data_IF_492022650798
#
_entry.id   IF_492022650798
#
_cell.length_a   1.000
_cell.length_b   1.000
_cell.length_c   1.000
_cell.angle_alpha   90.00
_cell.angle_beta   90.00
_cell.angle_gamma   90.00
#
_symmetry.space_group_name_H-M   'P 1'
#
loop_
_entity.id
_entity.type
_entity.pdbx_description
1 polymer ?
#
# COMPACT_ATOMS: atom_id res chain seq x y z
N UNK A 1 -27.84 17.03 37.58
CA UNK A 1 -27.80 15.86 37.41
C UNK A 1 -26.78 15.62 35.49
N UNK A 2 -25.91 15.68 35.05
CA UNK A 2 -24.84 15.02 36.15
C UNK A 2 -23.19 15.39 35.86
N UNK A 3 -22.23 15.40 36.94
CA UNK A 3 -21.05 15.80 36.58
C UNK A 3 -19.91 14.72 36.09
N UNK A 4 -19.28 15.36 35.17
CA UNK A 4 -18.29 14.61 33.93
C UNK A 4 -17.02 14.70 34.94
N UNK A 5 -16.34 13.73 35.38
CA UNK A 5 -15.40 13.76 35.80
C UNK A 5 -14.43 13.13 34.98
N UNK A 6 -13.31 13.84 35.37
CA UNK A 6 -12.02 14.26 34.10
C UNK A 6 -11.30 12.27 34.56
N UNK A 7 -11.49 11.73 33.15
CA UNK A 7 -10.90 10.20 32.80
C UNK A 7 -11.88 9.10 32.53
N UNK A 8 -13.45 9.76 32.29
CA UNK A 8 -14.54 9.33 31.09
C UNK A 8 -13.70 8.93 30.17
N UNK A 9 -13.76 7.69 29.31
CA UNK A 9 -12.80 8.09 27.70
C UNK A 9 -14.32 8.32 27.14
N UNK A 10 -13.97 9.90 26.11
CA UNK A 10 -14.77 10.25 25.42
C UNK A 10 -15.35 9.50 24.32
N UNK A 11 -16.56 9.15 24.78
CA UNK A 11 -17.23 8.67 23.70
C UNK A 11 -17.16 8.96 22.66
N UNK A 12 -17.24 8.44 21.58
CA UNK A 12 -16.79 9.09 20.35
C UNK A 12 -18.38 8.34 19.67
N UNK A 13 -19.14 9.44 20.00
CA UNK A 13 -20.24 9.41 18.61
C UNK A 13 -20.18 8.98 17.58
N UNK A 14 -20.64 8.62 16.69
CA UNK A 14 -20.94 8.53 15.30
C UNK A 14 -19.43 7.44 14.49
N UNK A 15 -19.80 6.94 13.82
CA UNK A 15 -19.23 6.01 13.27
C UNK A 15 -18.42 7.13 11.64
N UNK A 16 -17.35 7.99 12.17
CA UNK A 16 -16.60 8.86 10.98
C UNK A 16 -16.21 7.48 9.93
N UNK A 17 -16.48 7.31 9.07
CA UNK A 17 -15.56 7.02 8.02
C UNK A 17 -13.83 7.53 8.21
N UNK A 18 -13.27 6.57 8.36
CA UNK A 18 -11.67 6.71 8.06
C UNK A 18 -11.34 7.76 6.77
N UNK A 19 -10.73 8.29 6.89
CA UNK A 19 -10.14 9.32 5.75
C UNK A 19 -8.39 8.53 4.91
N UNK A 20 -8.86 7.86 3.47
CA UNK A 20 -7.87 6.79 2.84
C UNK A 20 -6.87 8.03 2.37
N UNK A 21 -6.04 7.54 2.76
CA UNK A 21 -5.03 8.74 1.69
C UNK A 21 -4.06 7.57 0.80
N UNK A 22 -4.19 7.61 -0.32
CA UNK A 22 -3.32 6.56 -0.69
C UNK A 22 -1.68 7.61 -1.68
N UNK A 23 -0.62 6.56 -1.13
CA UNK A 23 0.62 6.87 -1.40
C UNK A 23 1.33 6.27 -2.21
N UNK A 24 1.33 6.70 -4.16
CA UNK A 24 1.72 6.37 -4.94
C UNK A 24 3.83 6.60 -5.05
N UNK A 25 4.13 6.03 -6.04
CA UNK A 25 5.65 6.45 -6.40
C UNK A 25 6.05 5.30 -6.96
N UNK A 26 7.38 4.70 -7.40
CA UNK A 26 8.04 3.38 -8.20
C UNK A 26 8.95 3.23 -7.18
N UNK A 27 8.88 1.61 -7.32
CA UNK A 27 9.57 1.24 -5.50
C UNK A 27 11.36 1.84 -5.53
N UNK A 28 11.39 2.18 -4.14
CA UNK A 28 13.38 3.31 -3.94
C UNK A 28 12.17 4.90 -4.54
N UNK A 29 11.70 5.37 -4.28
CA UNK A 29 11.05 6.52 -4.82
C UNK A 29 11.02 7.01 -3.22
N UNK A 30 10.67 6.20 -2.09
CA UNK A 30 10.53 6.71 -1.09
C UNK A 30 9.17 7.12 -0.36
N UNK A 31 7.80 6.60 -0.74
CA UNK A 31 6.60 6.02 -0.35
C UNK A 31 6.83 6.14 1.39
N UNK A 32 7.41 4.69 1.51
CA UNK A 32 6.87 3.76 3.12
C UNK A 32 7.89 4.90 3.63
N UNK A 33 8.95 5.33 3.48
CA UNK A 33 9.70 6.39 3.97
C UNK A 33 8.75 7.55 4.36
N UNK A 34 7.96 8.34 3.52
CA UNK A 34 7.22 8.96 3.93
C UNK A 34 6.14 9.10 4.73
N UNK A 35 5.51 7.70 4.44
CA UNK A 35 4.29 7.22 5.30
C UNK A 35 4.53 7.02 6.79
N UNK A 36 6.63 6.93 6.95
CA UNK A 36 7.03 6.55 8.88
C UNK A 36 7.21 7.76 8.98
N UNK A 37 7.23 8.82 8.30
CA UNK A 37 7.53 10.24 8.73
C UNK A 37 6.37 10.99 9.22
N UNK A 38 5.31 10.51 8.47
CA UNK A 38 3.95 10.77 8.87
C UNK A 38 3.23 10.80 10.13
N UNK A 39 3.71 9.02 10.24
CA UNK A 39 3.28 8.83 11.66
C UNK A 39 4.33 9.44 12.74
N UNK A 40 5.93 9.26 12.86
CA UNK A 40 6.37 10.39 13.49
C UNK A 40 6.40 11.48 13.71
N UNK A 41 5.46 12.51 12.68
CA UNK A 41 5.32 13.57 13.18
C UNK A 41 3.73 13.51 13.48
N UNK A 42 3.08 12.58 13.49
CA UNK A 42 1.63 12.95 14.21
C UNK A 42 1.69 12.06 16.23
N UNK A 43 3.13 11.29 16.17
CA UNK A 43 3.26 10.91 17.52
C UNK A 43 2.31 9.18 17.72
N UNK A 44 2.18 8.57 16.23
CA UNK A 44 1.44 7.80 16.18
C UNK A 44 2.68 6.58 16.77
N UNK A 45 3.86 6.40 16.26
CA UNK A 45 4.72 5.55 16.79
C UNK A 45 4.94 4.50 17.73
N UNK A 46 4.67 5.87 18.89
CA UNK A 46 4.83 5.53 20.30
C UNK A 46 3.63 5.17 21.09
N UNK A 47 2.29 5.07 20.60
CA UNK A 47 1.08 4.80 20.67
C UNK A 47 0.96 2.83 20.32
N UNK A 48 0.24 2.23 20.91
CA UNK A 48 0.14 0.92 20.84
C UNK A 48 -1.21 0.69 19.83
N UNK A 49 -0.91 0.24 19.12
CA UNK A 49 -2.00 -0.54 18.01
C UNK A 49 -3.10 -0.37 17.73
N UNK A 50 -3.57 -0.52 19.12
CA UNK A 50 -5.13 -0.47 19.34
C UNK A 50 -5.77 0.78 19.51
N UNK A 51 -4.80 1.50 19.56
CA UNK A 51 -5.19 3.14 19.86
C UNK A 51 -4.99 4.06 18.69
N UNK A 52 -4.05 3.71 17.92
CA UNK A 52 -3.60 4.18 16.76
C UNK A 52 -4.69 4.92 16.05
N UNK A 53 -4.85 6.38 15.92
CA UNK A 53 -5.45 7.21 15.05
C UNK A 53 -5.08 6.92 13.52
N UNK A 54 -3.76 6.24 13.10
CA UNK A 54 -3.58 6.49 11.65
C UNK A 54 -3.04 4.90 11.49
N UNK A 55 -2.98 4.31 10.39
CA UNK A 55 -2.56 3.12 10.40
C UNK A 55 -1.89 3.11 8.81
N UNK A 56 -0.83 2.34 8.67
CA UNK A 56 -0.24 2.10 7.43
C UNK A 56 -0.55 1.16 6.50
N UNK A 57 -1.30 0.75 5.74
CA UNK A 57 -1.03 -0.28 4.73
C UNK A 57 -0.09 -0.60 3.75
N UNK A 58 0.59 -1.44 3.25
CA UNK A 58 1.49 -2.13 2.11
C UNK A 58 0.44 -2.37 0.80
N UNK A 59 0.16 -2.30 -0.25
CA UNK A 59 0.43 -2.96 -1.45
C UNK A 59 0.45 -4.23 -1.57
N UNK A 60 2.08 -4.21 -1.10
CA UNK A 60 2.70 -5.56 -1.39
C UNK A 60 2.37 -6.68 -0.49
N UNK A 61 1.94 -6.01 0.72
CA UNK A 61 1.49 -7.43 1.62
C UNK A 61 -0.38 -7.73 0.69
N UNK A 62 -0.63 -7.09 -0.63
CA UNK A 62 -1.97 -8.08 -1.41
C UNK A 62 -0.72 -8.42 -2.30
N UNK A 63 0.62 -8.98 -2.66
CA UNK A 63 0.77 -10.06 -3.74
C UNK A 63 -0.04 -11.54 -3.69
N UNK A 64 -0.41 -11.74 -4.90
CA UNK A 64 -1.38 -12.67 -4.98
C UNK A 64 -0.16 -14.49 -4.95
N UNK A 65 -1.09 -15.13 -4.34
CA UNK A 65 -0.39 -16.77 -3.99
C UNK A 65 -0.19 -16.91 -5.42
N UNK A 66 1.08 -17.61 -5.75
CA UNK A 66 2.00 -18.11 -7.04
C UNK A 66 1.38 -19.53 -7.44
N UNK A 67 0.56 -19.27 -8.89
CA UNK A 67 0.65 -21.12 -9.17
C UNK A 67 2.11 -22.01 -9.23
N UNK A 68 2.32 -23.13 -9.01
CA UNK A 68 3.58 -24.22 -9.18
C UNK A 68 4.04 -22.94 -10.65
N UNK A 69 3.37 -22.83 -11.51
CA UNK A 69 3.93 -22.56 -12.62
C UNK A 69 5.13 -21.40 -12.71
N UNK A 70 4.04 -20.39 -12.15
CA UNK A 70 4.36 -19.00 -11.83
C UNK A 70 5.71 -18.89 -11.05
N UNK A 71 5.37 -19.47 -9.63
CA UNK A 71 6.62 -20.05 -8.77
C UNK A 71 8.08 -20.67 -9.32
N UNK A 72 7.63 -21.45 -10.66
CA UNK A 72 9.04 -22.09 -11.55
C UNK A 72 9.57 -20.63 -12.17
N UNK A 73 8.26 -19.37 -12.83
CA UNK A 73 9.23 -18.66 -13.11
C UNK A 73 9.87 -17.93 -12.31
N UNK A 74 9.43 -17.34 -11.23
CA UNK A 74 9.54 -16.66 -10.34
C UNK A 74 11.26 -17.19 -9.36
N UNK A 75 11.45 -17.89 -9.38
CA UNK A 75 12.59 -18.87 -8.80
C UNK A 75 13.78 -18.59 -10.01
N UNK A 76 13.36 -18.80 -11.59
CA UNK A 76 14.36 -18.02 -12.68
C UNK A 76 14.27 -16.74 -12.93
N UNK A 77 13.67 -15.97 -11.80
CA UNK A 77 13.47 -14.43 -12.43
C UNK A 77 13.21 -14.00 -13.44
N UNK A 78 11.77 -14.69 -13.97
CA UNK A 78 11.08 -14.56 -14.87
C UNK A 78 9.71 -14.34 -15.03
N UNK A 79 9.46 -14.01 -13.64
CA UNK A 79 7.95 -13.70 -12.95
C UNK A 79 8.10 -11.94 -13.40
N UNK A 80 7.25 -11.52 -13.57
CA UNK A 80 7.27 -10.01 -13.06
C UNK A 80 6.03 -9.39 -12.25
N UNK A 81 6.83 -9.22 -11.05
CA UNK A 81 6.14 -9.21 -9.62
C UNK A 81 5.60 -7.33 -9.78
N UNK A 82 5.92 -6.63 -11.29
CA UNK A 82 5.53 -4.78 -11.16
C UNK A 82 4.56 -4.84 -12.26
N UNK A 83 3.57 -6.21 -12.45
CA UNK A 83 2.74 -6.59 -13.26
C UNK A 83 1.34 -5.88 -12.55
N UNK A 84 0.21 -4.97 -12.96
CA UNK A 84 -0.77 -4.91 -12.06
C UNK A 84 -1.44 -6.46 -12.06
N UNK A 85 -1.67 -7.41 -12.70
CA UNK A 85 -2.52 -8.68 -12.40
C UNK A 85 -1.34 -9.58 -11.32
N UNK A 86 -0.34 -9.10 -10.85
CA UNK A 86 0.69 -9.83 -9.65
C UNK A 86 -0.19 -9.49 -8.40
N UNK A 87 -0.88 -8.13 -8.40
CA UNK A 87 -1.43 -7.85 -6.75
C UNK A 87 -3.25 -8.39 -7.17
N UNK A 88 -3.94 -8.69 -5.69
CA UNK A 88 -4.84 -9.41 -5.32
C UNK A 88 -5.50 -8.11 -5.71
N UNK A 89 -6.14 -7.15 -6.37
CA UNK A 89 -7.02 -5.70 -6.54
C UNK A 89 -8.40 -6.34 -5.57
N UNK A 90 -9.12 -7.71 -5.73
CA UNK A 90 -10.39 -8.03 -5.14
C UNK A 90 -10.06 -7.85 -3.46
N UNK A 91 -8.91 -8.36 -3.40
CA UNK A 91 -8.73 -8.57 -2.00
C UNK A 91 -8.67 -6.97 -1.56
N UNK A 92 -7.95 -6.62 -1.92
CA UNK A 92 -7.32 -4.74 -1.59
C UNK A 92 -8.71 -3.92 -1.38
N UNK A 93 -9.70 -4.13 -2.76
CA UNK A 93 -11.15 -3.86 -2.63
C UNK A 93 -11.64 -3.74 -1.16
N UNK A 94 -12.12 -5.35 -1.44
CA UNK A 94 -12.74 -5.39 0.00
C UNK A 94 -12.11 -5.13 1.57
N UNK A 95 -10.76 -5.30 1.42
CA UNK A 95 -10.08 -5.12 2.55
C UNK A 95 -10.28 -3.25 2.83
N UNK A 96 -10.18 -2.30 1.61
CA UNK A 96 -10.44 -0.99 1.82
C UNK A 96 -11.46 -0.72 2.46
N UNK A 97 -13.17 -1.83 1.68
CA UNK A 97 -14.12 -1.25 1.85
C UNK A 97 -14.77 -1.76 3.40
N UNK A 98 -14.25 -2.75 4.01
CA UNK A 98 -14.06 -3.35 5.39
C UNK A 98 -13.61 -1.94 6.65
N UNK A 99 -12.49 -1.71 5.83
CA UNK A 99 -11.77 -0.45 6.49
C UNK A 99 -12.75 0.79 6.73
N UNK A 100 -13.28 1.24 5.93
CA UNK A 100 -14.17 2.41 5.79
C UNK A 100 -15.74 2.11 6.09
N UNK A 101 -15.91 0.67 6.62
CA UNK A 101 -17.07 -0.01 7.55
C UNK A 101 -16.27 0.58 9.16
N UNK A 102 -15.53 0.83 9.14
CA UNK A 102 -14.82 1.00 10.69
C UNK A 102 -14.41 -0.67 11.08
N UNK A 103 -14.84 -2.08 10.24
CA UNK A 103 -14.19 -3.38 10.96
C UNK A 103 -12.62 -3.08 10.97
N UNK A 104 -12.28 -4.06 11.32
CA UNK A 104 -11.19 -4.88 12.02
C UNK A 104 -10.98 -5.56 11.15
N UNK A 105 -9.39 -5.43 10.55
CA UNK A 105 -9.42 -5.94 9.04
C UNK A 105 -8.16 -7.21 9.27
N UNK A 106 -7.72 -8.41 8.94
CA UNK A 106 -6.53 -8.94 8.84
C UNK A 106 -5.65 -8.80 7.18
N UNK A 107 -4.37 -8.27 7.76
CA UNK A 107 -3.87 -7.61 6.23
C UNK A 107 -2.34 -9.24 6.17
N UNK A 108 -3.06 -9.88 5.12
CA UNK A 108 -1.74 -10.53 5.31
C UNK A 108 -0.46 -9.99 4.82
N UNK A 109 0.65 -11.07 5.51
CA UNK A 109 2.22 -11.19 5.59
C UNK A 109 2.31 -12.04 4.23
N UNK A 110 3.21 -11.25 3.39
CA UNK A 110 3.66 -11.27 2.29
C UNK A 110 5.29 -11.85 2.31
N UNK A 111 5.80 -12.99 2.07
CA UNK A 111 7.12 -13.27 2.53
C UNK A 111 7.73 -13.26 0.85
N UNK A 112 8.71 -12.25 0.32
CA UNK A 112 9.52 -12.44 -0.76
C UNK A 112 10.09 -13.05 -1.17
N UNK A 113 10.98 -14.15 -0.41
CA UNK A 113 11.85 -14.92 -0.80
C UNK A 113 11.43 -16.16 -1.09
N UNK A 114 9.94 -16.84 -0.12
CA UNK A 114 9.20 -17.79 -0.64
C UNK A 114 7.90 -17.72 -1.58
N UNK A 115 7.99 -16.36 -1.73
CA UNK A 115 6.72 -16.10 -3.04
C UNK A 115 5.17 -16.45 -2.59
N UNK A 116 5.00 -16.47 -1.40
CA UNK A 116 3.57 -16.73 -0.88
C UNK A 116 3.30 -15.64 0.31
N UNK A 117 2.19 -16.14 0.67
CA UNK A 117 1.19 -15.42 1.82
C UNK A 117 2.07 -16.51 3.23
N UNK A 118 2.06 -15.97 4.33
CA UNK A 118 2.08 -16.35 5.66
C UNK A 118 0.86 -16.75 5.83
N UNK A 119 0.97 -17.99 7.06
CA UNK A 119 -0.60 -18.06 8.11
C UNK A 119 -1.08 -16.68 8.38
N UNK A 120 0.33 -16.18 9.49
CA UNK A 120 -0.16 -14.95 10.28
C UNK A 120 -0.38 -13.95 9.18
N UNK A 121 -1.45 -12.69 10.06
CA UNK A 121 -1.38 -11.78 9.36
C UNK A 121 -1.43 -10.79 10.38
N UNK A 122 -1.63 -9.47 10.26
CA UNK A 122 -1.33 -8.24 10.84
C UNK A 122 -2.59 -7.82 11.25
N UNK A 123 -3.21 -7.48 12.41
CA UNK A 123 -4.78 -6.77 12.62
C UNK A 123 -4.22 -5.57 12.14
N UNK A 124 -5.48 -5.08 11.85
CA UNK A 124 -5.45 -3.35 11.52
C UNK A 124 -6.96 -2.69 12.43
N UNK A 125 -7.05 -2.07 13.24
CA UNK A 125 -8.17 -1.51 14.46
C UNK A 125 -8.42 -0.69 13.53
N UNK A 126 -10.28 -0.20 13.27
CA UNK A 126 -10.41 1.03 13.06
C UNK A 126 -9.80 2.50 13.25
N UNK A 127 -9.61 2.69 12.56
CA UNK A 127 -8.47 3.85 12.49
C UNK A 127 -8.76 5.60 11.79
N UNK A 128 -8.68 6.57 12.38
CA UNK A 128 -9.47 8.00 11.60
C UNK A 128 -8.43 8.63 9.98
N UNK A 129 -7.40 7.60 9.89
CA UNK A 129 -6.82 7.73 8.79
C UNK A 129 -6.08 6.72 8.45
N UNK A 130 -6.15 6.35 7.13
CA UNK A 130 -5.52 5.24 6.71
C UNK A 130 -4.39 5.33 5.51
N UNK A 131 -3.19 5.34 5.43
CA UNK A 131 -2.35 5.47 4.38
C UNK A 131 -2.03 4.23 3.75
N UNK A 132 -2.73 4.38 2.20
CA UNK A 132 -2.29 2.81 1.95
C UNK A 132 -1.16 3.27 0.88
N UNK A 133 0.16 2.64 0.83
CA UNK A 133 1.36 2.88 -0.03
C UNK A 133 1.25 1.84 -1.02
N UNK A 134 1.55 2.10 -1.98
CA UNK A 134 2.05 1.07 -3.34
C UNK A 134 2.48 1.72 -4.48
N UNK A 135 3.57 0.44 -5.59
CA UNK A 135 3.98 1.14 -6.78
C UNK A 135 3.00 1.31 -7.71
N UNK A 136 1.66 0.29 -7.67
CA UNK A 136 0.79 0.40 -8.61
C UNK A 136 -0.79 0.92 -7.97
N UNK A 137 -1.35 1.06 -7.04
CA UNK A 137 -2.13 1.49 -6.00
C UNK A 137 -3.17 2.19 -7.36
N UNK A 138 -2.75 3.24 -7.54
CA UNK A 138 -4.00 3.92 -8.41
C UNK A 138 -4.22 3.19 -10.13
N UNK A 139 -3.65 2.57 -10.58
CA UNK A 139 -3.46 1.89 -11.60
C UNK A 139 -5.12 1.66 -11.88
N UNK A 140 -5.78 0.56 -11.19
CA UNK A 140 -6.93 0.39 -10.90
C UNK A 140 -8.08 1.27 -10.65
N UNK A 141 -8.99 1.83 -11.90
CA UNK A 141 -9.73 2.94 -11.14
C UNK A 141 -10.71 2.86 -9.84
N UNK A 142 -11.14 1.29 -9.40
CA UNK A 142 -11.83 1.17 -8.41
C UNK A 142 -11.35 1.74 -7.18
N UNK A 143 -10.15 0.89 -7.07
CA UNK A 143 -9.48 1.22 -5.78
C UNK A 143 -8.79 2.70 -5.84
N UNK A 144 -8.82 3.45 -6.93
CA UNK A 144 -8.61 4.71 -7.22
C UNK A 144 -9.58 5.43 -6.03
N UNK A 145 -11.02 5.34 -6.90
CA UNK A 145 -11.93 5.99 -6.48
C UNK A 145 -12.42 6.13 -4.72
N UNK A 146 -11.48 4.71 -4.05
CA UNK A 146 -11.91 4.88 -2.69
C UNK A 146 -11.22 5.92 -2.34
N UNK A 147 -10.17 6.57 -2.15
CA UNK A 147 -8.87 7.63 -1.97
C UNK A 147 -9.51 9.12 -1.83
N UNK A 148 -9.66 9.81 -0.70
CA UNK A 148 -9.88 10.80 -0.86
C UNK A 148 -9.01 11.87 -0.99
N UNK A 149 -7.68 11.26 -0.92
CA UNK A 149 -6.67 11.99 -1.01
C UNK A 149 -5.37 11.29 -1.55
N UNK A 150 -4.53 11.63 -2.52
CA UNK A 150 -4.08 10.84 -3.13
C UNK A 150 -2.44 11.75 -3.76
N UNK A 151 -1.44 10.82 -3.16
CA UNK A 151 -0.22 11.48 -3.30
C UNK A 151 1.06 10.90 -4.24
N UNK A 152 1.59 11.22 -4.98
CA UNK A 152 2.77 10.71 -5.73
C UNK A 152 4.04 10.97 -5.14
N UNK A 153 4.91 10.16 -5.31
CA UNK A 153 6.84 10.45 -4.62
C UNK A 153 7.33 10.24 -6.00
N UNK A 154 7.37 11.72 -6.36
CA UNK A 154 8.06 11.72 -7.42
C UNK A 154 9.96 11.74 -7.38
N UNK A 155 10.55 10.68 -8.03
CA UNK A 155 11.84 10.63 -7.77
C UNK A 155 12.43 10.15 -9.25
N UNK A 156 13.29 10.79 -9.80
CA UNK A 156 14.18 10.02 -10.67
C UNK A 156 14.41 8.38 -10.57
N UNK A 157 14.15 8.05 -11.93
CA UNK A 157 14.68 6.81 -12.01
C UNK A 157 16.18 6.70 -11.46
N UNK A 158 17.20 7.21 -12.06
CA UNK A 158 18.25 6.98 -11.87
C UNK A 158 18.93 7.13 -10.53
N UNK A 159 18.09 7.89 -9.47
CA UNK A 159 18.33 8.58 -8.15
C UNK A 159 17.39 6.95 -7.63
N UNK A 160 15.88 6.46 -8.03
CA UNK A 160 15.70 5.40 -7.31
C UNK A 160 16.34 4.02 -7.97
N UNK A 161 16.78 3.60 -8.95
CA UNK A 161 18.00 2.54 -9.39
C UNK A 161 18.96 2.62 -8.00
N UNK A 162 20.06 4.02 -7.85
CA UNK A 162 21.11 3.66 -6.99
C UNK A 162 20.51 3.38 -5.77
N UNK A 163 19.48 3.57 -5.21
CA UNK A 163 18.90 3.02 -4.40
C UNK A 163 18.67 2.15 -3.98
N UNK A 164 18.06 1.00 -4.90
CA UNK A 164 17.91 -0.01 -5.17
C UNK A 164 18.90 -0.90 -5.34
N UNK A 165 19.92 -0.62 -5.92
CA UNK A 165 21.33 -0.99 -6.08
C UNK A 165 22.31 -1.17 -4.57
N UNK A 166 21.49 -0.35 -2.91
CA UNK A 166 22.25 -0.25 -2.51
C UNK A 166 22.32 -1.83 -1.44
N UNK A 167 23.15 -2.63 -0.74
CA UNK A 167 23.67 -3.65 -0.27
C UNK A 167 22.23 -3.65 0.65
N UNK A 168 21.96 -2.64 1.57
CA UNK A 168 20.69 -2.57 2.51
C UNK A 168 19.47 -2.56 2.18
N UNK A 169 19.35 -2.62 0.81
CA UNK A 169 18.15 -2.60 0.38
C UNK A 169 16.59 -4.05 0.62
N UNK A 170 16.20 -3.91 1.16
CA UNK A 170 15.20 -4.93 1.65
C UNK A 170 14.70 -6.21 0.47
N UNK A 171 14.71 -5.53 -0.40
CA UNK A 171 13.76 -5.98 -2.01
C UNK A 171 14.71 -5.49 -2.63
N UNK A 172 15.31 -7.70 -3.10
CA UNK A 172 16.38 -7.48 -4.15
C UNK A 172 16.03 -8.53 -4.88
N UNK A 173 15.20 -7.82 -5.57
CA UNK A 173 14.70 -8.69 -6.98
C UNK A 173 16.22 -8.43 -7.88
N UNK A 174 16.23 -10.28 -8.58
CA UNK A 174 17.44 -10.00 -9.22
C UNK A 174 17.02 -9.27 -10.58
N UNK A 175 17.82 -8.26 -11.06
CA UNK A 175 17.70 -7.31 -11.89
C UNK A 175 16.95 -8.48 -13.34
N UNK A 176 15.62 -7.76 -13.56
CA UNK A 176 14.63 -8.41 -14.57
C UNK A 176 14.06 -7.30 -15.05
N UNK A 177 14.51 -6.12 -15.89
CA UNK A 177 13.39 -5.25 -16.57
C UNK A 177 12.89 -3.58 -16.12
N UNK A 178 13.83 -2.81 -15.21
CA UNK A 178 13.71 -1.84 -15.08
C UNK A 178 13.03 -0.99 -16.01
N UNK A 179 12.97 -1.23 -17.16
CA UNK A 179 12.27 -0.93 -18.47
C UNK A 179 10.16 -0.69 -18.49
N UNK A 180 10.34 -1.89 -17.84
CA UNK A 180 8.48 -2.38 -18.13
C UNK A 180 7.73 -1.84 -16.56
N UNK A 181 8.86 -1.60 -15.48
CA UNK A 181 7.90 -0.74 -14.43
C UNK A 181 7.72 0.45 -14.82
N UNK A 182 8.14 1.10 -15.34
CA UNK A 182 8.47 2.94 -15.49
C UNK A 182 6.94 3.00 -16.59
N UNK A 183 6.74 2.10 -17.30
CA UNK A 183 5.01 2.47 -18.27
C UNK A 183 3.94 2.35 -16.86
N UNK A 184 4.30 1.39 -15.84
CA UNK A 184 3.38 1.04 -15.34
C UNK A 184 3.03 2.29 -14.33
N UNK A 185 4.05 2.81 -13.63
CA UNK A 185 4.64 3.31 -12.62
C UNK A 185 4.12 5.16 -13.03
N UNK A 186 4.32 5.31 -14.80
CA UNK A 186 3.64 6.31 -15.32
C UNK A 186 2.45 6.47 -15.50
N UNK A 187 1.47 5.15 -15.74
CA UNK A 187 0.59 5.69 -15.91
C UNK A 187 -0.25 5.79 -14.58
N UNK A 188 0.35 4.98 -13.69
CA UNK A 188 0.02 5.45 -12.20
C UNK A 188 -0.27 7.02 -11.43
N UNK A 189 0.92 7.41 -12.29
CA UNK A 189 1.67 8.70 -12.10
C UNK A 189 0.34 9.62 -12.46
N UNK A 190 0.26 9.54 -13.73
CA UNK A 190 -0.91 10.34 -15.00
C UNK A 190 -2.28 10.07 -14.51
N UNK A 191 -3.13 8.80 -13.68
CA UNK A 191 -3.42 8.76 -12.59
C UNK A 191 -3.79 9.64 -11.47
N UNK A 192 -3.02 9.52 -10.65
CA UNK A 192 -2.81 10.55 -9.72
C UNK A 192 -3.00 11.65 -9.69
N UNK A 193 -1.72 12.26 -10.53
CA UNK A 193 -2.24 13.74 -11.41
C UNK A 193 -3.14 14.49 -12.12
N UNK A 194 -4.27 13.84 -12.70
CA UNK A 194 -5.01 13.76 -13.51
C UNK A 194 -6.31 13.81 -13.50
N UNK A 195 -6.59 12.49 -12.58
CA UNK A 195 -7.99 11.71 -12.22
C UNK A 195 -8.33 11.00 -13.68
N UNK A 196 -7.37 10.79 -14.62
CA UNK A 196 -8.07 10.96 -15.92
C UNK A 196 -8.09 9.14 -16.20
N UNK A 197 -8.94 8.65 -17.00
CA UNK A 197 -9.58 7.15 -17.28
C UNK A 197 -8.54 6.62 -18.07
N UNK A 198 -8.22 5.87 -17.76
CA UNK A 198 -7.02 4.59 -18.80
C UNK A 198 -7.18 4.82 -19.94
N UNK A 199 -5.88 5.12 -21.13
CA UNK A 199 -6.09 5.02 -22.73
C UNK A 199 -5.84 3.59 -22.33
N UNK A 200 -6.61 2.56 -23.34
CA UNK A 200 -6.58 1.77 -23.41
C UNK A 200 -5.01 0.65 -23.54
N UNK A 201 -4.60 -0.31 -23.35
CA UNK A 201 -3.39 -1.19 -23.51
C UNK A 201 -3.24 -1.05 -24.91
N UNK A 202 -2.30 -0.52 -25.72
CA UNK A 202 -1.79 -0.81 -26.93
C UNK A 202 -1.46 -2.07 -27.17
N UNK A 203 -2.44 -2.85 -27.61
CA UNK A 203 -2.16 -4.37 -28.24
C UNK A 203 -0.92 -4.48 -28.92
#
# INVERSE_FOLDING_TARGET
TASTKPGDPVQRDGHRQPFLIGVAGGTASGKSSVCNKIMELLGQNEIDHHQRQVAILSQDSFYKVLTPEHKAKALKGQFNFDHPDAFDNDLIIETLLDIKEGKTVHIPVYDFVSHSRKEETVTVYPADVVLFEGILMFYSQEIRDLFQMKLFVDTDADTRLSRRAHPGHPERWPDQTTQRVDQWIWVSEAAARRGIQQPAPLT
#
